data_IF_432366005921
#
_entry.id   IF_432366005921
#
_cell.length_a   1.000
_cell.length_b   1.000
_cell.length_c   1.000
_cell.angle_alpha   90.00
_cell.angle_beta   90.00
_cell.angle_gamma   90.00
#
_symmetry.space_group_name_H-M   'P 1'
#
loop_
_entity.id
_entity.type
_entity.pdbx_description
1 polymer ?
#
# COMPACT_ATOMS: atom_id res chain seq x y z
N UNK A 1 3.37 -23.01 1.54
CA UNK A 1 4.81 -23.29 1.59
C UNK A 1 5.08 -24.88 1.90
N UNK A 2 5.96 -25.13 1.84
CA UNK A 2 6.12 -26.68 2.04
C UNK A 2 7.61 -27.02 2.44
N UNK A 3 8.11 -27.72 3.08
CA UNK A 3 9.57 -28.06 3.76
C UNK A 3 10.16 -27.03 3.06
N UNK A 4 10.05 -25.56 3.86
CA UNK A 4 10.93 -24.96 3.90
C UNK A 4 11.31 -23.89 2.48
N UNK A 5 10.57 -24.22 1.41
CA UNK A 5 9.89 -23.35 0.33
C UNK A 5 8.78 -23.26 -0.58
N UNK A 6 8.75 -21.71 -0.79
CA UNK A 6 7.60 -21.40 -1.33
C UNK A 6 7.43 -22.48 -2.84
N UNK A 7 6.45 -23.35 -2.81
CA UNK A 7 6.02 -23.49 -4.45
C UNK A 7 5.19 -22.60 -5.07
N UNK A 8 5.33 -22.39 -5.82
CA UNK A 8 4.56 -21.58 -7.46
C UNK A 8 3.01 -22.41 -7.31
N UNK A 9 2.20 -21.72 -7.32
CA UNK A 9 0.76 -22.58 -7.41
C UNK A 9 0.40 -22.06 -9.17
N UNK A 10 0.35 -21.13 -8.97
CA UNK A 10 0.43 -20.74 -10.57
C UNK A 10 0.69 -19.42 -11.06
N UNK A 11 0.88 -18.55 -12.36
CA UNK A 11 1.26 -17.94 -12.90
C UNK A 11 0.07 -16.54 -13.36
N UNK A 12 -0.47 -15.56 -12.82
CA UNK A 12 -1.33 -14.74 -13.97
C UNK A 12 -0.07 -13.97 -14.81
N UNK A 13 -0.39 -13.67 -16.04
CA UNK A 13 -0.40 -12.68 -16.61
C UNK A 13 -0.99 -12.25 -17.23
N UNK A 14 -1.10 -10.48 -17.42
CA UNK A 14 -1.49 -9.60 -17.49
C UNK A 14 -1.04 -9.06 -18.87
N UNK A 15 -1.57 -8.03 -19.85
CA UNK A 15 -1.40 -7.57 -20.79
C UNK A 15 0.50 -6.58 -19.91
N UNK A 16 1.22 -6.82 -21.10
CA UNK A 16 2.24 -5.54 -20.91
C UNK A 16 2.19 -4.42 -20.67
N UNK A 17 1.01 -3.84 -21.20
CA UNK A 17 0.51 -2.44 -21.16
C UNK A 17 -0.04 -2.04 -19.59
N UNK A 18 -0.51 -2.94 -18.65
CA UNK A 18 -0.80 -2.69 -17.42
C UNK A 18 -0.02 -2.88 -16.33
N UNK A 19 0.23 -2.00 -16.01
CA UNK A 19 0.77 -2.12 -14.31
C UNK A 19 -0.39 -2.33 -12.90
N UNK A 20 0.16 -3.18 -12.17
CA UNK A 20 -0.07 -3.66 -11.23
C UNK A 20 0.16 -2.25 -9.69
N UNK A 21 -0.78 -1.90 -9.29
CA UNK A 21 -0.31 -0.72 -8.42
C UNK A 21 -0.31 -1.02 -6.82
N UNK A 22 -1.08 -2.23 -6.93
CA UNK A 22 -1.39 -2.76 -5.13
C UNK A 22 -1.88 -3.93 -5.31
N UNK A 23 -1.65 -5.02 -4.56
CA UNK A 23 -1.81 -6.39 -4.40
C UNK A 23 -2.23 -6.75 -2.57
N UNK A 24 -3.27 -6.87 -2.70
CA UNK A 24 -4.16 -7.01 -0.99
C UNK A 24 -4.59 -8.89 -0.94
N UNK A 25 -4.63 -9.21 0.05
CA UNK A 25 -5.35 -9.95 0.61
C UNK A 25 -6.27 -10.32 1.64
N UNK A 26 -7.13 -11.16 1.16
CA UNK A 26 -8.40 -10.58 2.56
C UNK A 26 -9.55 -11.66 2.56
N UNK A 27 -9.64 -12.58 2.99
CA UNK A 27 -11.19 -13.02 3.14
C UNK A 27 -12.06 -12.19 3.22
N UNK A 28 -12.66 -11.56 2.46
CA UNK A 28 -14.06 -10.39 2.85
C UNK A 28 -15.70 -10.70 2.04
N UNK A 29 -15.48 -11.99 1.13
CA UNK A 29 -16.62 -12.30 1.16
C UNK A 29 -17.30 -13.31 2.30
N UNK A 30 -16.24 -13.54 3.52
CA UNK A 30 -16.81 -14.48 4.08
C UNK A 30 -16.89 -16.10 3.92
N UNK A 31 -16.74 -16.15 2.80
CA UNK A 31 -16.42 -17.98 2.25
C UNK A 31 -15.17 -19.23 3.11
N UNK A 32 -14.09 -18.56 3.64
CA UNK A 32 -13.14 -18.98 4.14
C UNK A 32 -12.36 -19.21 3.04
N UNK A 33 -12.24 -18.84 1.88
CA UNK A 33 -11.10 -18.51 1.12
C UNK A 33 -10.83 -16.76 0.81
N UNK A 34 -9.46 -16.81 0.91
CA UNK A 34 -8.95 -15.14 1.09
C UNK A 34 -8.68 -14.81 -0.49
N UNK A 35 -9.45 -13.96 -0.81
CA UNK A 35 -9.46 -13.04 -1.87
C UNK A 35 -7.71 -12.34 -2.51
N UNK A 36 -7.68 -12.02 -3.59
CA UNK A 36 -6.63 -11.30 -3.97
C UNK A 36 -7.29 -10.26 -4.47
N UNK A 37 -6.59 -9.13 -4.05
CA UNK A 37 -7.41 -7.66 -4.52
C UNK A 37 -6.09 -7.40 -5.21
N UNK A 38 -6.39 -6.52 -6.56
CA UNK A 38 -5.42 -6.15 -7.52
C UNK A 38 -5.84 -4.78 -8.04
N UNK A 39 -5.19 -4.23 -8.14
CA UNK A 39 -5.08 -2.21 -8.63
C UNK A 39 -4.55 -2.79 -9.88
N UNK A 40 -5.21 -2.28 -10.48
CA UNK A 40 -4.79 -2.83 -12.17
C UNK A 40 -4.95 -1.59 -13.06
N UNK A 41 -3.70 -1.15 -13.48
CA UNK A 41 -4.00 0.52 -14.22
C UNK A 41 -3.08 0.36 -15.49
N UNK A 42 -4.08 0.31 -16.82
CA UNK A 42 -3.18 0.73 -18.48
C UNK A 42 -2.04 1.31 -17.96
N UNK A 43 -1.26 1.00 -18.54
CA UNK A 43 0.14 2.12 -18.61
C UNK A 43 -0.15 3.28 -19.95
N UNK A 44 0.17 4.22 -19.84
CA UNK A 44 0.26 5.43 -20.59
C UNK A 44 1.88 5.61 -21.43
N UNK A 45 1.17 4.65 -22.64
CA UNK A 45 2.35 4.71 -23.63
C UNK A 45 2.82 5.97 -24.56
N UNK A 46 3.82 6.55 -24.81
CA UNK A 46 3.73 7.63 -24.95
C UNK A 46 3.28 7.80 -26.55
N UNK A 47 2.80 6.55 -27.07
CA UNK A 47 1.52 6.50 -28.10
C UNK A 47 0.14 6.92 -27.70
N UNK A 48 0.12 7.03 -26.40
CA UNK A 48 -0.91 8.00 -25.81
C UNK A 48 -1.02 9.25 -25.83
N UNK A 49 0.44 10.14 -25.39
CA UNK A 49 0.30 10.86 -25.64
C UNK A 49 -0.14 11.86 -26.90
N UNK A 50 0.21 11.62 -27.91
CA UNK A 50 0.18 11.67 -29.26
C UNK A 50 -1.68 11.75 -29.30
N UNK A 51 -2.18 11.00 -29.09
CA UNK A 51 -3.62 11.20 -29.10
C UNK A 51 -4.40 11.57 -27.73
N UNK A 52 -3.75 12.19 -26.73
CA UNK A 52 -4.09 13.85 -25.72
C UNK A 52 -4.60 14.56 -26.40
N UNK A 53 -3.14 15.04 -27.48
CA UNK A 53 -3.41 16.49 -28.26
C UNK A 53 -4.88 16.23 -29.35
N UNK A 54 -5.59 15.32 -29.18
CA UNK A 54 -6.70 14.73 -30.16
C UNK A 54 -8.31 14.66 -28.61
N UNK A 55 -8.24 15.20 -27.34
CA UNK A 55 -9.31 14.68 -26.96
C UNK A 55 -9.26 12.77 -26.24
N UNK A 56 -8.52 12.20 -26.18
CA UNK A 56 -8.50 11.03 -25.78
C UNK A 56 -8.24 10.86 -24.35
N UNK A 57 -9.19 9.82 -23.82
CA UNK A 57 -9.67 9.67 -22.32
C UNK A 57 -8.60 9.19 -21.41
N UNK A 58 -8.70 9.50 -19.92
CA UNK A 58 -7.49 8.81 -19.17
C UNK A 58 -7.70 7.47 -19.08
N UNK A 59 -6.80 6.79 -19.15
CA UNK A 59 -7.14 5.24 -19.16
C UNK A 59 -7.50 5.18 -17.68
N UNK A 60 -8.64 4.07 -18.30
CA UNK A 60 -9.21 3.88 -16.69
C UNK A 60 -8.97 2.50 -16.15
N UNK A 61 -8.86 2.76 -14.45
CA UNK A 61 -8.82 1.37 -13.79
C UNK A 61 -9.24 0.45 -14.52
N UNK A 62 -8.71 -1.21 -14.41
CA UNK A 62 -9.34 -2.21 -14.56
C UNK A 62 -8.49 -3.37 -13.39
N UNK A 63 -9.17 -2.63 -12.43
CA UNK A 63 -8.61 -3.42 -10.69
C UNK A 63 -9.62 -5.06 -11.54
N UNK A 64 -9.25 -5.74 -10.54
CA UNK A 64 -9.78 -7.52 -10.59
C UNK A 64 -9.41 -8.19 -9.49
N UNK A 65 -10.62 -9.34 -8.67
CA UNK A 65 -10.23 -9.81 -7.44
C UNK A 65 -10.26 -11.33 -7.54
N UNK A 66 -9.22 -12.13 -7.65
CA UNK A 66 -9.06 -13.25 -7.92
C UNK A 66 -9.07 -14.35 -6.40
N UNK A 67 -9.49 -15.48 -6.76
CA UNK A 67 -9.83 -16.64 -6.05
C UNK A 67 -9.76 -18.02 -6.14
N UNK A 68 -9.04 -18.94 -5.34
CA UNK A 68 -8.52 -19.87 -5.44
C UNK A 68 -9.31 -20.97 -5.11
N UNK A 69 -10.16 -21.53 -6.27
CA UNK A 69 -11.13 -22.60 -6.53
C UNK A 69 -10.63 -24.41 -5.83
N UNK A 70 -9.09 -24.34 -5.55
CA UNK A 70 -8.58 -25.73 -5.15
C UNK A 70 -8.08 -25.99 -6.25
N UNK A 71 -7.96 -25.09 -7.25
CA UNK A 71 -6.96 -26.45 -8.41
C UNK A 71 -6.20 -24.88 -9.45
N UNK A 72 -7.22 -23.75 -9.33
CA UNK A 72 -6.65 -22.65 -9.80
C UNK A 72 -7.32 -20.80 -9.71
N UNK A 73 -6.18 -20.01 -10.07
CA UNK A 73 -6.90 -18.72 -9.42
C UNK A 73 -7.87 -18.16 -10.43
N UNK A 74 -9.38 -17.82 -9.82
CA UNK A 74 -9.92 -17.54 -10.81
C UNK A 74 -10.49 -16.37 -10.52
N UNK A 75 -10.57 -15.48 -11.72
CA UNK A 75 -11.12 -13.81 -11.52
C UNK A 75 -12.34 -14.04 -11.31
N UNK A 76 -13.25 -13.72 -9.65
CA UNK A 76 -14.24 -13.33 -9.52
C UNK A 76 -15.01 -11.83 -9.90
N UNK A 77 -14.22 -11.20 -9.61
CA UNK A 77 -14.23 -9.64 -10.34
C UNK A 77 -13.53 -9.31 -11.53
N UNK A 78 -14.01 -8.86 -12.57
CA UNK A 78 -12.73 -8.23 -13.15
C UNK A 78 -13.86 -6.76 -13.97
N UNK A 79 -12.54 -5.79 -14.30
CA UNK A 79 -12.63 -3.96 -15.18
C UNK A 79 -13.34 -3.35 -13.54
N UNK A 80 -13.42 -3.93 -12.86
CA UNK A 80 -13.54 -2.55 -11.55
C UNK A 80 -12.96 -1.48 -11.65
N UNK A 81 -13.48 -0.18 -11.40
CA UNK A 81 -12.97 0.79 -11.32
C UNK A 81 -12.22 1.60 -10.13
N UNK A 82 -12.38 1.15 -9.31
CA UNK A 82 -12.08 1.38 -7.48
C UNK A 82 -10.41 1.20 -7.83
N UNK A 83 -9.42 1.76 -6.81
CA UNK A 83 -8.50 1.21 -6.39
C UNK A 83 -8.56 0.23 -5.15
N UNK A 84 -8.23 -0.51 -4.82
CA UNK A 84 -8.36 -1.25 -3.89
C UNK A 84 -7.12 -1.56 -2.54
N UNK A 85 -7.83 -1.51 -1.57
CA UNK A 85 -7.03 -1.86 -0.36
C UNK A 85 -7.35 -2.13 1.19
N UNK A 86 -6.84 -3.72 1.22
CA UNK A 86 -7.42 -4.06 2.62
C UNK A 86 -6.96 -3.15 3.69
N UNK A 87 -7.33 -2.65 4.58
CA UNK A 87 -7.29 -1.74 5.70
C UNK A 87 -7.80 -2.83 7.17
N UNK A 88 -7.40 -3.15 8.38
CA UNK A 88 -7.40 -3.14 9.98
C UNK A 88 -8.61 -2.15 10.13
N UNK A 89 -9.48 -2.57 10.75
CA UNK A 89 -10.45 -1.51 11.32
C UNK A 89 -10.08 -2.00 12.89
N UNK A 90 -9.65 -1.13 13.62
CA UNK A 90 -9.85 -1.72 15.29
C UNK A 90 -11.33 -2.58 15.66
N UNK A 91 -11.74 -3.48 16.18
CA UNK A 91 -12.26 -4.60 16.52
C UNK A 91 -13.57 -5.20 15.59
N UNK A 92 -12.96 -4.49 14.26
CA UNK A 92 -13.39 -5.24 12.90
C UNK A 92 -12.94 -6.53 12.51
N UNK A 93 -11.42 -6.42 11.96
CA UNK A 93 -10.52 -7.06 11.17
C UNK A 93 -10.30 -6.50 9.77
N UNK A 94 -10.43 -7.15 8.99
CA UNK A 94 -10.02 -6.57 7.79
C UNK A 94 -11.01 -6.62 7.08
N UNK A 95 -11.13 -5.44 6.22
CA UNK A 95 -11.99 -4.23 5.50
C UNK A 95 -11.55 -4.31 4.23
N UNK A 96 -12.23 -4.56 3.15
CA UNK A 96 -11.79 -3.93 1.89
C UNK A 96 -13.11 -2.40 1.55
N UNK A 97 -11.26 -1.58 0.97
CA UNK A 97 -11.54 -0.20 0.88
C UNK A 97 -11.49 -0.05 -0.73
N UNK A 98 -12.42 1.06 -1.10
CA UNK A 98 -12.28 1.74 -2.00
C UNK A 98 -12.13 2.65 -2.16
N UNK A 99 -11.88 3.69 -3.59
CA UNK A 99 -11.52 4.44 -3.93
C UNK A 99 -11.68 4.71 -5.46
N UNK A 100 -12.17 5.32 -6.16
CA UNK A 100 -12.62 5.49 -7.52
C UNK A 100 -11.36 6.73 -8.15
N UNK A 101 -11.08 6.53 -9.28
CA UNK A 101 -10.17 6.87 -9.99
C UNK A 101 -10.74 8.31 -10.53
N UNK A 102 -9.78 9.73 -10.12
CA UNK A 102 -10.30 10.70 -10.59
C UNK A 102 -10.24 11.41 -12.00
N UNK A 103 -10.49 12.39 -12.30
CA UNK A 103 -10.66 13.26 -13.97
C UNK A 103 -9.21 13.67 -13.92
N UNK A 104 -8.33 13.24 -14.22
CA UNK A 104 -7.27 13.69 -14.95
C UNK A 104 -7.59 15.22 -16.37
N UNK A 105 -7.73 16.14 -16.17
CA UNK A 105 -8.12 16.70 -16.84
C UNK A 105 -6.63 17.20 -17.54
N UNK A 106 -6.74 17.83 -19.14
CA UNK A 106 -6.02 17.90 -20.09
C UNK A 106 -6.14 19.73 -19.73
N UNK A 107 -7.62 20.37 -19.17
CA UNK A 107 -7.61 21.88 -18.70
C UNK A 107 -6.46 22.11 -17.59
N UNK A 108 -6.33 23.19 -17.41
CA UNK A 108 -5.61 23.62 -15.98
C UNK A 108 -6.61 23.74 -15.04
N UNK A 109 -6.64 23.01 -14.20
CA UNK A 109 -6.80 22.30 -13.32
C UNK A 109 -6.87 21.08 -12.50
N UNK A 110 -7.24 20.52 -10.86
CA UNK A 110 -6.21 19.84 -9.90
C UNK A 110 -6.72 18.96 -10.74
N UNK A 111 -5.40 18.43 -11.21
CA UNK A 111 -5.21 17.20 -11.63
C UNK A 111 -5.83 16.21 -10.24
N UNK A 112 -7.13 15.25 -10.33
CA UNK A 112 -7.39 14.13 -8.85
C UNK A 112 -7.26 13.16 -9.56
N UNK A 113 -6.34 12.77 -8.90
CA UNK A 113 -5.72 11.04 -9.01
C UNK A 113 -6.67 10.47 -8.67
N UNK A 114 -7.43 10.44 -7.28
CA UNK A 114 -8.62 9.90 -6.62
C UNK A 114 -9.59 10.72 -6.39
N UNK A 115 -11.17 10.53 -6.82
CA UNK A 115 -12.00 10.72 -6.98
C UNK A 115 -13.58 10.52 -5.73
N UNK A 116 -13.86 11.09 -5.16
CA UNK A 116 -14.93 10.86 -4.31
C UNK A 116 -14.18 10.38 -2.82
N UNK A 117 -14.56 9.89 -1.78
CA UNK A 117 -14.39 9.28 -0.51
C UNK A 117 -13.87 8.24 -0.68
N UNK A 118 -13.13 7.33 0.88
CA UNK A 118 -12.87 6.16 0.66
C UNK A 118 -14.08 5.81 1.15
N UNK A 119 -14.16 4.43 0.60
CA UNK A 119 -15.70 3.96 1.31
C UNK A 119 -15.27 2.34 1.34
N UNK A 120 -16.01 1.90 2.24
CA UNK A 120 -16.01 0.77 2.49
C UNK A 120 -16.86 -0.08 1.00
N UNK A 121 -16.08 -1.30 0.65
CA UNK A 121 -16.58 -2.16 -0.18
C UNK A 121 -17.20 -3.78 0.23
N UNK A 122 -18.27 -3.61 0.43
CA UNK A 122 -18.73 -5.46 0.51
C UNK A 122 -19.30 -6.35 -0.43
N UNK A 123 -19.17 -7.21 -0.22
CA UNK A 123 -19.31 -8.63 -1.24
C UNK A 123 -21.10 -8.59 -1.21
N UNK A 124 -21.38 -8.35 -2.64
CA UNK A 124 -23.03 -8.92 -2.62
C UNK A 124 -23.12 -9.25 -4.40
N UNK A 125 -24.10 -10.03 -4.31
CA UNK A 125 -24.43 -10.88 -5.87
C UNK A 125 -23.00 -10.93 -6.78
N UNK A 126 -22.17 -11.26 -6.51
CA UNK A 126 -20.78 -11.56 -7.59
C UNK A 126 -20.01 -9.96 -7.24
N UNK A 127 -20.00 -9.06 -6.79
CA UNK A 127 -19.11 -7.98 -6.92
C UNK A 127 -19.61 -7.32 -5.54
N UNK A 128 -18.33 -6.62 -5.60
CA UNK A 128 -18.23 -5.86 -4.62
C UNK A 128 -18.80 -4.34 -4.85
N UNK A 129 -19.43 -3.85 -3.80
CA UNK A 129 -19.97 -2.53 -3.77
C UNK A 129 -19.44 -1.65 -2.56
N UNK A 130 -19.70 -0.39 -2.94
CA UNK A 130 -19.79 0.73 -1.94
C UNK A 130 -20.68 0.89 -1.08
N UNK A 131 -20.21 0.60 0.15
CA UNK A 131 -21.56 0.65 1.47
C UNK A 131 -21.10 1.78 2.02
N UNK A 132 -20.38 1.76 2.94
CA UNK A 132 -19.97 3.56 4.28
C UNK A 132 -19.22 4.19 3.53
N UNK A 133 -18.94 5.38 3.85
CA UNK A 133 -17.73 6.16 3.98
C UNK A 133 -17.31 5.78 5.49
N UNK A 134 -15.60 5.94 4.91
CA UNK A 134 -14.58 5.59 5.96
C UNK A 134 -14.75 6.91 7.30
N UNK A 135 -15.29 8.01 6.71
CA UNK A 135 -15.36 8.94 7.37
C UNK A 135 -14.25 9.67 7.61
N UNK A 136 -13.05 9.09 6.50
CA UNK A 136 -11.69 10.00 6.73
C UNK A 136 -11.44 11.46 7.05
N UNK A 137 -10.32 12.27 7.14
CA UNK A 137 -10.43 13.61 6.88
C UNK A 137 -10.20 13.94 5.31
N UNK A 138 -10.60 14.94 5.02
CA UNK A 138 -10.41 15.55 3.86
C UNK A 138 -9.12 15.34 2.79
N UNK A 139 -8.73 15.06 1.57
CA UNK A 139 -7.39 14.80 1.09
C UNK A 139 -6.64 13.78 0.99
N UNK A 140 -7.06 12.68 2.39
CA UNK A 140 -6.80 11.43 2.55
C UNK A 140 -7.19 10.15 1.46
N UNK A 141 -6.23 9.56 0.80
CA UNK A 141 -6.61 8.75 -0.17
C UNK A 141 -6.51 7.22 0.62
N UNK A 142 -6.67 6.50 -0.19
CA UNK A 142 -7.11 4.74 0.31
C UNK A 142 -5.33 4.67 0.56
N UNK A 143 -4.50 5.29 0.06
CA UNK A 143 -3.17 4.61 0.28
C UNK A 143 -2.39 5.07 1.21
N UNK A 144 -2.27 5.96 2.10
CA UNK A 144 -2.08 7.26 2.81
C UNK A 144 -2.13 6.93 4.21
N UNK A 145 -2.96 6.06 4.64
CA UNK A 145 -3.44 5.84 5.81
C UNK A 145 -3.48 4.31 6.42
N UNK A 146 -3.39 3.79 8.13
CA UNK A 146 -4.01 3.28 8.42
C UNK A 146 -4.47 3.63 9.80
N UNK A 147 -5.40 3.07 10.41
CA UNK A 147 -6.30 3.00 11.66
C UNK A 147 -6.04 2.10 12.83
N UNK A 148 -5.56 2.55 13.90
CA UNK A 148 -5.57 1.89 15.22
C UNK A 148 -6.03 2.67 16.35
N UNK A 149 -6.27 1.62 17.40
CA UNK A 149 -6.35 2.39 18.65
C UNK A 149 -4.96 2.35 19.04
N UNK A 150 -4.26 3.33 18.58
CA UNK A 150 -2.23 3.58 19.01
C UNK A 150 -2.21 3.87 21.11
N UNK A 151 -3.33 4.07 21.89
CA UNK A 151 -3.36 4.73 22.88
C UNK A 151 -4.14 3.31 23.82
N UNK A 152 -4.20 2.83 23.31
CA UNK A 152 -4.73 1.43 23.78
C UNK A 152 -6.19 1.76 25.25
N UNK A 153 -6.60 2.70 24.21
CA UNK A 153 -7.79 3.68 25.51
C UNK A 153 -9.54 3.31 24.35
N UNK A 154 -9.48 2.79 23.57
CA UNK A 154 -10.49 2.12 22.74
C UNK A 154 -10.94 3.19 21.52
N UNK A 155 -10.02 4.21 21.66
CA UNK A 155 -10.74 5.40 20.72
C UNK A 155 -9.20 4.70 19.26
N UNK A 156 -10.16 5.25 18.19
CA UNK A 156 -9.75 4.71 16.83
C UNK A 156 -8.64 6.13 16.24
N UNK A 157 -7.56 6.20 16.02
CA UNK A 157 -6.78 7.02 15.19
C UNK A 157 -6.07 6.71 14.37
N UNK A 158 -5.97 7.66 13.24
CA UNK A 158 -5.38 7.66 11.97
C UNK A 158 -4.12 8.04 12.17
N UNK A 159 -3.26 6.71 11.65
CA UNK A 159 -1.88 6.83 11.09
C UNK A 159 -1.62 7.35 9.59
N UNK A 160 -0.93 8.31 9.33
CA UNK A 160 -0.89 8.71 8.31
C UNK A 160 0.35 9.37 7.78
N UNK A 161 0.93 9.76 6.29
CA UNK A 161 1.77 10.28 5.49
C UNK A 161 1.24 11.63 5.44
N UNK A 162 2.47 12.34 5.91
CA UNK A 162 2.33 13.73 4.82
C UNK A 162 2.88 13.80 3.28
N UNK A 163 2.54 14.95 2.92
CA UNK A 163 3.35 15.05 0.65
C UNK A 163 4.96 14.83 1.40
N UNK A 164 5.32 14.96 2.43
CA UNK A 164 7.18 15.21 2.58
C UNK A 164 7.47 13.67 3.04
N UNK A 165 6.54 12.72 3.27
CA UNK A 165 6.52 11.24 3.87
C UNK A 165 7.09 11.51 5.25
N UNK A 166 6.40 12.10 6.14
CA UNK A 166 6.65 12.03 7.48
C UNK A 166 5.00 11.27 8.07
N UNK A 167 5.59 10.36 8.85
CA UNK A 167 4.25 9.55 9.80
C UNK A 167 3.61 10.46 10.78
N UNK A 168 2.40 10.89 10.23
CA UNK A 168 1.74 11.17 11.13
C UNK A 168 0.53 10.46 12.11
N UNK A 169 0.34 11.21 13.13
CA UNK A 169 -0.81 10.89 14.30
C UNK A 169 -2.02 11.60 14.11
N UNK A 170 -3.08 11.53 13.84
CA UNK A 170 -4.51 12.55 14.24
C UNK A 170 -5.71 11.36 14.61
N UNK A 171 -6.17 12.20 15.21
CA UNK A 171 -7.90 11.80 15.67
C UNK A 171 -8.57 11.97 14.75
N UNK A 172 -9.78 10.78 14.42
CA UNK A 172 -10.65 11.05 13.64
C UNK A 172 -11.41 12.05 12.56
N UNK A 173 -10.99 13.27 13.55
CA UNK A 173 -11.47 14.52 12.77
C UNK A 173 -10.35 15.24 11.93
N UNK A 174 -8.75 14.62 12.11
CA UNK A 174 -7.42 14.68 11.30
C UNK A 174 -6.95 16.31 12.18
N UNK A 175 -7.36 16.11 13.51
CA UNK A 175 -6.67 17.19 14.10
C UNK A 175 -5.10 16.30 14.51
N UNK A 176 -3.94 17.03 14.02
CA UNK A 176 -2.69 16.31 14.16
C UNK A 176 -2.38 16.45 16.31
N UNK A 177 -1.46 15.12 16.02
CA UNK A 177 -1.45 15.03 17.37
C UNK A 177 0.40 14.97 17.48
N UNK A 178 0.79 14.43 16.77
CA UNK A 178 2.01 13.96 16.03
C UNK A 178 2.79 13.55 14.88
N UNK A 179 3.99 14.22 14.86
CA UNK A 179 4.45 14.03 13.65
C UNK A 179 5.93 13.94 13.38
N UNK A 180 6.44 12.43 12.73
CA UNK A 180 8.06 11.91 12.43
C UNK A 180 9.08 13.61 12.34
N UNK A 181 9.81 13.23 13.37
CA UNK A 181 11.45 13.87 13.06
C UNK A 181 11.77 13.86 11.38
N UNK A 182 11.40 12.44 11.06
CA UNK A 182 12.01 11.56 9.76
C UNK A 182 10.95 10.91 8.79
N UNK A 183 11.55 10.87 7.64
CA UNK A 183 10.56 10.14 6.61
C UNK A 183 10.76 9.24 6.42
N UNK A 184 9.23 8.51 6.28
CA UNK A 184 8.88 6.97 5.97
C UNK A 184 8.14 7.07 5.04
N UNK A 185 7.92 5.79 4.30
CA UNK A 185 6.61 5.26 3.40
C UNK A 185 7.01 6.02 2.12
N UNK A 186 8.39 6.55 1.96
CA UNK A 186 8.85 6.78 0.80
C UNK A 186 9.13 5.71 -0.44
N UNK A 187 8.53 5.00 -1.51
CA UNK A 187 8.71 3.97 -2.63
C UNK A 187 8.80 4.43 -3.44
N UNK A 188 9.01 3.58 -4.65
CA UNK A 188 9.29 4.13 -6.56
C UNK A 188 7.83 3.58 -6.89
N UNK A 189 6.57 2.89 -6.41
CA UNK A 189 5.27 2.62 -7.04
C UNK A 189 4.83 4.37 -7.07
N UNK A 190 4.25 4.48 -8.21
CA UNK A 190 3.71 6.38 -8.90
C UNK A 190 2.77 5.54 -9.49
N UNK A 191 2.24 6.63 -10.39
CA UNK A 191 0.71 6.92 -11.13
C UNK A 191 1.44 8.16 -12.00
N UNK A 192 1.35 7.78 -13.12
CA UNK A 192 1.64 8.80 -14.17
C UNK A 192 0.46 9.63 -14.35
N UNK A 193 0.63 10.82 -14.20
CA UNK A 193 -0.19 12.19 -14.83
C UNK A 193 0.56 13.15 -15.77
N UNK A 194 -0.36 13.92 -15.99
CA UNK A 194 0.07 15.09 -17.09
C UNK A 194 0.78 15.78 -16.43
N UNK A 195 1.87 16.36 -16.95
CA UNK A 195 2.79 17.71 -16.68
C UNK A 195 1.81 18.55 -16.82
N UNK A 196 1.36 20.11 -15.52
CA UNK A 196 0.75 21.17 -15.79
C UNK A 196 1.81 21.98 -17.20
N UNK A 197 2.79 21.78 -16.94
CA UNK A 197 3.59 22.77 -17.70
C UNK A 197 3.61 22.32 -19.23
N UNK A 198 4.04 21.42 -19.51
CA UNK A 198 4.35 20.37 -21.05
C UNK A 198 2.76 19.40 -20.99
N UNK A 199 2.10 19.68 -21.88
CA UNK A 199 1.20 18.17 -22.34
C UNK A 199 1.51 17.19 -23.10
N UNK A 200 3.51 17.24 -22.96
CA UNK A 200 3.66 16.10 -23.74
C UNK A 200 4.62 15.49 -22.50
N UNK A 201 4.83 15.91 -21.86
CA UNK A 201 5.55 15.50 -20.57
C UNK A 201 4.53 15.02 -19.64
N UNK A 202 4.74 13.67 -19.06
CA UNK A 202 4.38 13.12 -17.77
C UNK A 202 5.20 13.46 -16.56
N UNK A 203 4.37 13.77 -15.35
CA UNK A 203 4.62 13.70 -13.76
C UNK A 203 4.73 12.33 -13.28
N UNK A 204 4.98 12.34 -11.77
CA UNK A 204 4.83 11.07 -10.99
C UNK A 204 4.56 11.62 -10.35
N UNK A 205 3.03 10.64 -9.65
CA UNK A 205 2.56 11.24 -8.19
C UNK A 205 2.91 9.82 -7.36
N UNK A 206 3.96 9.96 -6.55
CA UNK A 206 4.09 8.45 -5.93
C UNK A 206 3.35 8.70 -4.65
N UNK A 207 3.01 6.81 -4.47
CA UNK A 207 2.17 6.46 -3.60
C UNK A 207 3.24 5.81 -2.20
N UNK A 208 2.58 6.62 -0.89
CA UNK A 208 3.26 5.60 0.31
C UNK A 208 3.02 4.88 0.16
N UNK A 209 4.30 3.89 0.76
CA UNK A 209 4.24 2.34 1.39
C UNK A 209 2.95 2.32 2.48
N UNK A 210 3.01 0.78 2.68
CA UNK A 210 2.10 0.58 3.87
C UNK A 210 2.43 0.75 4.99
N UNK A 211 1.18 1.30 5.50
CA UNK A 211 1.52 1.45 7.16
C UNK A 211 0.59 0.33 7.96
N UNK A 212 1.40 -1.06 8.62
CA UNK A 212 0.57 -1.77 9.38
C UNK A 212 0.59 -1.22 11.21
N UNK A 213 -0.55 -1.78 10.93
CA UNK A 213 -0.99 -1.43 13.16
C UNK A 213 -0.96 -2.59 13.46
N UNK A 214 -0.40 -3.04 14.30
CA UNK A 214 -0.27 -4.31 15.11
C UNK A 214 -1.40 -4.08 16.77
N UNK A 215 -2.18 -4.50 16.70
CA UNK A 215 -2.75 -4.54 18.36
C UNK A 215 -2.57 -6.31 19.27
N UNK A 216 -1.65 -6.59 20.07
CA UNK A 216 -1.72 -7.39 20.37
C UNK A 216 -3.02 -8.43 20.99
N UNK A 217 -2.83 -9.78 20.44
CA UNK A 217 -4.80 -10.37 21.31
C UNK A 217 -4.70 -10.34 22.48
N UNK A 218 -3.13 -10.58 23.19
CA UNK A 218 -2.92 -10.75 24.63
C UNK A 218 -1.75 -9.18 24.71
N UNK A 219 -2.55 -8.87 26.57
CA UNK A 219 -2.23 -7.71 27.18
C UNK A 219 -0.75 -7.22 26.59
N UNK A 220 -0.57 -6.00 25.70
CA UNK A 220 0.63 -5.08 25.24
C UNK A 220 0.34 -4.29 24.47
N UNK A 221 1.06 -3.20 24.08
CA UNK A 221 0.97 -1.66 23.36
C UNK A 221 0.69 -2.61 22.05
N UNK A 222 -0.30 -1.37 21.20
CA UNK A 222 -0.25 -1.22 19.76
C UNK A 222 1.15 -0.85 19.25
N UNK A 223 1.28 -1.34 17.97
CA UNK A 223 3.00 -1.24 17.61
C UNK A 223 2.63 -1.11 15.84
N UNK A 224 3.53 -0.13 15.17
CA UNK A 224 3.40 -0.07 13.65
C UNK A 224 4.48 -0.29 13.36
N UNK A 225 4.46 -0.89 11.89
CA UNK A 225 5.83 -1.42 11.34
C UNK A 225 5.19 -0.13 10.03
N UNK A 226 6.60 0.26 9.75
CA UNK A 226 6.84 1.53 8.38
C UNK A 226 7.96 1.13 7.91
N UNK A 227 7.94 1.15 6.59
CA UNK A 227 9.49 1.19 5.46
C UNK A 227 10.08 2.88 5.52
N UNK A 228 11.49 2.53 5.67
CA UNK A 228 12.31 3.41 6.54
C UNK A 228 13.32 3.27 4.29
N UNK A 229 12.84 3.69 3.52
CA UNK A 229 14.17 3.88 2.07
C UNK A 229 14.55 4.97 2.38
N UNK A 230 16.27 4.67 2.44
CA UNK A 230 16.96 5.94 2.44
C UNK A 230 17.20 6.44 0.75
N UNK A 231 17.10 7.69 0.41
CA UNK A 231 17.30 8.32 -1.01
C UNK A 231 18.88 8.95 -1.10
N UNK A 232 19.12 8.08 -2.19
CA UNK A 232 20.98 8.18 -2.43
C UNK A 232 20.59 9.61 -3.53
N UNK A 233 19.77 10.53 -3.08
CA UNK A 233 20.29 11.72 -4.18
C UNK A 233 19.70 11.97 -4.98
N UNK A 234 19.04 13.21 -5.22
CA UNK A 234 18.30 13.35 -6.41
C UNK A 234 18.88 14.10 -7.59
N UNK A 235 19.50 12.74 -8.41
CA UNK A 235 20.67 13.53 -9.99
C UNK A 235 19.53 13.70 -10.80
N UNK A 236 18.07 13.52 -11.08
CA UNK A 236 17.05 13.90 -11.27
C UNK A 236 15.76 14.17 -10.77
N UNK A 237 15.11 15.40 -10.74
CA UNK A 237 13.79 15.65 -9.94
C UNK A 237 13.15 14.59 -10.35
N UNK A 238 12.65 13.57 -11.21
CA UNK A 238 11.24 12.74 -11.68
C UNK A 238 11.57 11.60 -11.32
N UNK A 239 13.03 11.05 -10.71
CA UNK A 239 13.59 9.74 -10.29
C UNK A 239 14.07 9.72 -9.07
N UNK A 240 13.07 8.90 -8.08
CA UNK A 240 14.21 8.31 -7.17
C UNK A 240 15.00 7.32 -6.80
N UNK A 241 15.97 7.63 -6.16
CA UNK A 241 16.66 6.44 -6.16
C UNK A 241 17.25 5.89 -4.87
N UNK A 242 17.16 4.96 -4.52
CA UNK A 242 17.45 4.10 -3.14
C UNK A 242 18.62 3.74 -3.15
N UNK A 243 19.43 4.11 -1.64
CA UNK A 243 20.80 3.24 -1.53
C UNK A 243 20.16 2.05 -0.61
N UNK A 244 19.16 1.91 0.09
CA UNK A 244 19.06 1.04 1.35
C UNK A 244 17.58 1.36 2.01
N UNK A 245 17.21 0.13 2.23
CA UNK A 245 15.88 0.42 2.66
C UNK A 245 15.50 -0.62 3.97
N UNK A 246 14.93 -0.38 5.03
CA UNK A 246 14.50 -1.09 6.10
C UNK A 246 13.27 -1.38 6.76
N UNK A 247 12.83 -2.04 7.75
CA UNK A 247 11.46 -2.12 8.32
C UNK A 247 11.90 -1.84 10.08
N UNK A 248 11.10 -0.34 10.01
CA UNK A 248 10.96 -0.15 11.63
C UNK A 248 9.79 -0.71 12.32
N UNK A 249 9.46 -1.07 13.52
CA UNK A 249 8.97 -1.25 14.43
C UNK A 249 8.97 -0.49 15.40
N UNK A 250 8.06 0.52 15.82
CA UNK A 250 7.57 1.56 16.53
C UNK A 250 6.44 1.14 17.31
N UNK A 251 7.11 2.10 18.76
CA UNK A 251 5.88 1.70 19.78
C UNK A 251 5.57 2.91 20.32
N UNK A 252 4.63 3.32 20.73
CA UNK A 252 3.89 4.52 21.38
C UNK A 252 4.16 4.64 22.64
N UNK A 253 4.85 5.97 23.62
CA UNK A 253 4.87 6.35 24.61
C UNK A 253 4.42 7.23 25.21
N UNK A 254 3.84 7.64 24.78
CA UNK A 254 2.83 8.87 25.10
C UNK A 254 2.86 9.81 24.38
N UNK A 255 3.87 9.90 23.93
CA UNK A 255 3.97 11.28 23.27
C UNK A 255 4.53 11.43 21.81
N UNK A 256 5.65 10.09 21.52
CA UNK A 256 6.38 10.06 20.07
C UNK A 256 6.25 8.16 19.98
N UNK A 257 6.34 8.04 18.16
CA UNK A 257 6.53 6.96 18.50
C UNK A 257 8.37 6.89 18.41
N UNK A 258 8.16 5.83 19.15
CA UNK A 258 10.10 5.16 18.97
C UNK A 258 10.36 4.21 18.77
N UNK A 259 11.50 3.67 17.94
CA UNK A 259 11.95 2.83 17.08
C UNK A 259 12.35 1.63 18.24
N UNK A 260 11.42 0.48 18.55
CA UNK A 260 12.17 -0.33 19.26
C UNK A 260 12.49 -1.47 18.64
N UNK A 261 12.27 -1.86 17.54
CA UNK A 261 13.26 -2.78 16.29
C UNK A 261 13.45 -2.51 14.95
N UNK A 262 14.01 -2.98 14.16
CA UNK A 262 14.50 -3.09 12.71
C UNK A 262 14.62 -4.18 11.91
N UNK A 263 14.71 -4.57 10.92
CA UNK A 263 15.44 -5.37 10.12
C UNK A 263 16.85 -5.19 9.81
N UNK A 264 17.37 -6.12 9.70
CA UNK A 264 18.66 -5.54 8.97
C UNK A 264 18.35 -4.83 7.59
N UNK A 265 19.42 -3.21 7.55
CA UNK A 265 19.04 -2.83 5.95
C UNK A 265 19.77 -3.71 4.66
N UNK A 266 18.88 -3.28 3.58
CA UNK A 266 18.58 -4.56 2.73
C UNK A 266 19.27 -3.51 1.62
N UNK A 267 20.15 -3.80 0.28
CA UNK A 267 20.52 -2.92 -0.35
C UNK A 267 19.20 -2.58 -1.69
N UNK A 268 19.68 -1.21 -1.94
CA UNK A 268 18.74 -0.90 -2.84
C UNK A 268 16.88 -0.60 -2.10
N UNK A 269 16.22 -0.73 -2.58
CA UNK A 269 14.41 -0.55 -1.55
C UNK A 269 13.52 -1.49 -1.29
N UNK A 270 12.80 -1.79 -0.03
CA UNK A 270 11.39 -2.11 -0.06
C UNK A 270 10.68 -1.33 -0.55
N UNK A 271 9.95 -2.59 -1.60
CA UNK A 271 8.91 -1.91 -2.10
C UNK A 271 7.57 -1.94 -1.44
N UNK A 272 6.79 -3.04 -0.95
CA UNK A 272 5.73 -3.45 -0.19
C UNK A 272 6.29 -4.57 1.07
N UNK A 273 5.39 -4.78 2.17
CA UNK A 273 6.17 -5.19 3.34
C UNK A 273 4.01 -5.98 3.20
N UNK A 274 3.92 -7.11 3.95
CA UNK A 274 3.34 -7.86 4.70
C UNK A 274 3.29 -8.38 6.27
N UNK A 275 2.54 -8.74 7.02
CA UNK A 275 2.85 -9.53 8.26
C UNK A 275 1.33 -10.83 7.92
N UNK A 276 2.01 -12.13 8.29
CA UNK A 276 0.98 -13.15 8.21
C UNK A 276 2.14 -14.36 8.30
N UNK A 277 1.16 -15.64 9.42
CA UNK A 277 1.78 -16.97 9.42
C UNK A 277 2.00 -17.39 8.20
N UNK A 278 3.49 -17.06 7.46
CA UNK A 278 3.49 -17.95 6.13
C UNK A 278 3.76 -19.18 5.88
N UNK A 279 4.07 -19.75 7.00
CA UNK A 279 4.53 -21.27 7.34
C UNK A 279 3.83 -22.08 7.83
N UNK A 280 2.62 -21.59 8.68
CA UNK A 280 1.45 -22.05 9.23
C UNK A 280 1.83 -23.07 10.31
N UNK A 281 2.99 -22.37 11.35
CA UNK A 281 3.30 -22.50 12.50
C UNK A 281 2.86 -21.93 13.79
N UNK A 282 1.79 -20.80 13.33
CA UNK A 282 1.03 -20.15 14.19
C UNK A 282 1.62 -18.85 14.57
N UNK A 283 2.37 -18.39 14.49
CA UNK A 283 3.26 -17.36 14.45
C UNK A 283 3.38 -16.34 13.39
N UNK A 284 3.74 -15.07 13.62
CA UNK A 284 3.65 -14.13 12.01
C UNK A 284 4.93 -14.20 11.75
N UNK A 285 5.23 -14.04 10.37
CA UNK A 285 6.30 -13.54 9.71
C UNK A 285 6.16 -11.76 9.50
N UNK A 286 7.54 -11.50 9.01
CA UNK A 286 7.57 -10.46 8.36
C UNK A 286 7.89 -10.97 6.88
N UNK A 287 7.14 -10.55 5.63
CA UNK A 287 7.57 -10.78 4.60
C UNK A 287 7.53 -9.43 3.76
N UNK A 288 8.62 -9.35 2.82
CA UNK A 288 8.77 -7.99 2.09
C UNK A 288 9.44 -8.39 0.91
N UNK A 289 9.27 -7.18 0.04
CA UNK A 289 9.77 -7.35 -1.44
C UNK A 289 11.14 -6.29 -1.54
N UNK A 290 12.11 -6.94 -1.58
CA UNK A 290 13.41 -5.84 -2.17
C UNK A 290 13.33 -5.66 -3.72
N UNK A 291 13.51 -4.46 -4.40
CA UNK A 291 14.01 -4.12 -5.47
C UNK A 291 15.37 -3.94 -6.05
N UNK A 292 15.71 -4.76 -6.53
CA UNK A 292 17.18 -4.14 -7.12
C UNK A 292 16.94 -3.55 -8.33
N UNK A 293 16.85 -2.15 -8.76
CA UNK A 293 17.10 -1.80 -10.51
C UNK A 293 18.35 -2.01 -11.09
N UNK A 294 18.38 -2.82 -11.88
CA UNK A 294 19.77 -2.27 -12.78
C UNK A 294 19.95 -0.90 -13.55
N UNK A 295 21.28 -0.49 -13.51
CA UNK A 295 21.33 0.67 -13.79
C UNK A 295 21.21 0.74 -15.27
N UNK A 296 20.58 -0.12 -16.07
CA UNK A 296 20.19 0.06 -17.62
C UNK A 296 18.82 0.20 -17.69
N UNK A 297 18.66 1.10 -18.38
CA UNK A 297 17.04 1.20 -18.57
C UNK A 297 16.18 0.13 -19.29
N UNK A 298 17.20 -0.75 -19.59
CA UNK A 298 16.59 -1.71 -20.68
C UNK A 298 16.56 -3.03 -20.11
N UNK A 299 17.24 -3.44 -18.74
CA UNK A 299 17.61 -4.44 -18.00
C UNK A 299 16.28 -4.73 -17.18
N UNK A 300 15.30 -6.04 -16.74
CA UNK A 300 14.50 -6.11 -16.42
C UNK A 300 14.98 -6.04 -14.72
N UNK A 301 14.21 -5.53 -13.84
CA UNK A 301 14.48 -5.53 -12.44
C UNK A 301 14.34 -6.88 -11.96
N UNK A 302 15.11 -6.81 -10.83
CA UNK A 302 15.13 -8.12 -10.01
C UNK A 302 14.95 -7.46 -9.12
N UNK A 303 13.74 -9.25 -8.11
CA UNK A 303 13.09 -8.52 -6.93
C UNK A 303 13.14 -9.90 -6.35
N UNK A 304 13.55 -9.68 -4.89
CA UNK A 304 13.49 -10.74 -4.17
C UNK A 304 12.25 -11.08 -2.95
N UNK A 305 11.68 -11.45 -3.06
CA UNK A 305 11.09 -11.93 -1.66
C UNK A 305 11.70 -12.70 0.27
N UNK A 306 11.50 -11.62 1.05
CA UNK A 306 12.22 -11.95 2.44
C UNK A 306 11.24 -12.14 3.07
N UNK A 307 11.76 -13.31 3.79
CA UNK A 307 10.76 -13.12 5.03
C UNK A 307 11.37 -13.91 6.56
N UNK A 308 11.15 -13.49 7.80
CA UNK A 308 11.75 -13.55 8.79
C UNK A 308 10.66 -13.26 9.84
N UNK A 309 11.10 -14.23 10.74
CA UNK A 309 10.56 -14.10 11.99
C UNK A 309 10.17 -12.88 12.45
N UNK A 310 9.16 -12.64 12.95
CA UNK A 310 9.11 -11.23 14.30
C UNK A 310 9.33 -11.40 15.43
N UNK A 311 10.09 -10.40 15.88
CA UNK A 311 10.60 -10.95 17.10
C UNK A 311 9.31 -10.87 17.93
N UNK A 312 9.36 -11.70 19.26
CA UNK A 312 8.12 -11.53 20.14
C UNK A 312 8.88 -10.42 21.07
N UNK A 313 7.78 -9.25 21.10
CA UNK A 313 7.98 -8.29 21.99
C UNK A 313 6.89 -8.90 23.33
N UNK A 314 8.31 -9.32 24.02
CA UNK A 314 8.23 -9.19 25.59
C UNK A 314 7.95 -8.03 26.16
N UNK A 315 6.93 -7.30 27.32
CA UNK A 315 6.49 -6.35 27.97
C UNK A 315 8.57 -5.32 28.32
N UNK A 316 9.00 -4.23 28.15
CA UNK A 316 10.09 -3.86 28.48
C UNK A 316 9.08 -3.92 29.99
N UNK A 317 10.77 -4.88 30.73
CA UNK A 317 10.79 -4.98 32.24
C UNK A 317 10.85 -3.01 32.45
N UNK A 318 9.78 -3.06 33.60
CA UNK A 318 9.74 -1.84 34.31
C UNK A 318 11.50 -2.33 35.07
N UNK A 319 12.43 -1.24 35.02
CA UNK A 319 13.76 -0.97 35.86
C UNK A 319 13.00 0.31 36.42
#
# INVERSE_FOLDING_TARGET
YQQGHLIPLGVLEEDKFNSFISVDIADINGNGVAEIFITNRPLMSAGHAQTRAFGAKTPQLRSFVLEWDGQQFKKIVEDDRHFFRVVHIPHRGAVLVGQRQGVISDTFGENKIFSGPVTELVWHGGAYVPEDNLGLPARMNLYSFALGDIENNGQEMILSYSHQDYLRLSDRSGAEQWQSAENYGTTDTYLEIPDDGDMMDMDRYYLPSRIIVRTPEQAGDPSVLVIKNTEGGRTFPRVKIFNSGHIEYLAWNGLSFVPTWRTQPVSKYISDFAVGDLDNDGQDELVFTVVVKTSSAFADGKSTIVFQDLPEFSKPTQQ
#
